data_IF_085167017046
#
_entry.id   IF_085167017046
#
_cell.length_a   1.000
_cell.length_b   1.000
_cell.length_c   1.000
_cell.angle_alpha   90.00
_cell.angle_beta   90.00
_cell.angle_gamma   90.00
#
_symmetry.space_group_name_H-M   'P 1'
#
loop_
_entity.id
_entity.type
_entity.pdbx_description
1 polymer ?
#
# COMPACT_ATOMS: atom_id res chain seq x y z
N UNK A 1 6.76 31.05 23.43
CA UNK A 1 5.55 31.22 22.81
C UNK A 1 4.94 30.19 22.71
N UNK A 2 4.12 30.08 23.53
CA UNK A 2 3.79 28.01 23.60
C UNK A 2 2.35 28.45 24.19
N UNK A 3 1.51 28.04 22.78
CA UNK A 3 0.20 27.72 22.48
C UNK A 3 -0.44 26.77 22.62
N UNK A 4 -0.61 26.33 24.13
CA UNK A 4 -1.01 25.16 24.62
C UNK A 4 -2.50 25.01 24.71
N UNK A 5 -3.12 24.74 23.11
CA UNK A 5 -4.62 24.71 22.91
C UNK A 5 -5.32 23.63 23.82
N UNK A 6 -6.09 23.83 24.46
CA UNK A 6 -6.58 23.72 26.02
C UNK A 6 -7.87 22.56 25.55
N UNK A 7 -7.57 21.47 25.12
CA UNK A 7 -7.98 20.34 24.89
C UNK A 7 -9.38 20.15 25.66
N UNK A 8 -8.88 20.43 27.10
CA UNK A 8 -10.16 20.14 28.18
C UNK A 8 -11.37 21.06 27.90
N UNK A 9 -11.43 22.26 27.39
CA UNK A 9 -12.35 22.94 26.86
C UNK A 9 -13.78 22.85 26.37
N UNK A 10 -13.24 21.76 25.48
CA UNK A 10 -14.23 20.97 24.23
C UNK A 10 -15.22 19.88 24.87
N UNK A 11 -15.02 19.17 25.81
CA UNK A 11 -15.58 18.33 26.51
C UNK A 11 -17.14 19.20 27.15
N UNK A 12 -17.00 19.75 27.64
CA UNK A 12 -18.21 20.43 28.12
C UNK A 12 -19.39 20.97 26.87
N UNK A 13 -18.71 21.53 25.86
CA UNK A 13 -19.64 21.36 24.72
C UNK A 13 -19.80 20.38 23.64
N UNK A 14 -19.72 18.82 23.85
CA UNK A 14 -19.71 17.96 23.38
C UNK A 14 -20.77 17.80 24.13
N UNK A 15 -20.71 17.17 25.34
CA UNK A 15 -21.47 16.73 26.05
C UNK A 15 -22.82 17.34 26.26
N UNK A 16 -22.96 19.20 26.01
CA UNK A 16 -24.32 19.62 25.59
C UNK A 16 -24.57 19.42 24.82
N UNK A 17 -23.80 19.52 23.53
CA UNK A 17 -24.17 19.19 22.46
C UNK A 17 -25.02 17.49 22.27
N UNK A 18 -24.20 16.58 22.99
CA UNK A 18 -24.40 15.55 22.95
C UNK A 18 -26.25 15.31 23.83
N UNK A 19 -26.11 15.79 25.23
CA UNK A 19 -27.37 16.29 26.07
C UNK A 19 -28.64 16.73 24.99
N UNK A 20 -28.37 17.74 24.14
CA UNK A 20 -29.40 18.59 23.43
C UNK A 20 -29.69 17.97 22.53
N UNK A 21 -28.77 16.79 22.13
CA UNK A 21 -29.27 16.02 20.34
C UNK A 21 -30.25 14.86 21.20
N UNK A 22 -29.77 14.16 22.66
CA UNK A 22 -30.69 13.37 23.26
C UNK A 22 -31.96 13.97 23.37
N UNK A 23 -32.00 15.20 24.21
CA UNK A 23 -33.06 15.73 24.30
C UNK A 23 -33.98 16.22 23.20
N UNK A 24 -33.66 16.77 22.51
CA UNK A 24 -34.28 17.58 21.09
C UNK A 24 -34.91 16.35 20.16
N UNK A 25 -34.34 14.97 20.29
CA UNK A 25 -34.53 13.86 19.45
C UNK A 25 -35.30 13.07 19.85
N UNK A 26 -34.86 12.59 21.94
CA UNK A 26 -35.37 11.51 22.39
C UNK A 26 -37.15 10.77 21.75
N UNK A 27 -37.62 12.63 22.04
CA UNK A 27 -39.35 12.45 22.50
C UNK A 27 -40.11 12.79 21.02
N UNK A 28 -39.84 12.53 20.02
CA UNK A 28 -41.04 12.46 18.96
C UNK A 28 -40.89 11.20 18.15
N UNK A 29 -42.20 10.42 18.48
CA UNK A 29 -42.72 9.36 18.11
C UNK A 29 -42.09 8.35 17.06
N UNK A 30 -41.75 7.68 17.01
CA UNK A 30 -41.29 6.48 15.78
C UNK A 30 -42.00 6.98 14.64
N UNK A 31 -42.34 7.83 13.60
CA UNK A 31 -43.39 7.92 12.14
C UNK A 31 -42.64 6.60 11.54
N UNK A 32 -43.64 6.16 10.60
CA UNK A 32 -43.47 4.71 9.80
C UNK A 32 -42.67 5.64 8.50
N UNK A 33 -41.32 4.99 7.86
CA UNK A 33 -40.78 5.49 7.21
C UNK A 33 -40.76 4.61 6.42
N UNK A 34 -40.66 4.97 4.71
CA UNK A 34 -40.59 4.50 3.41
C UNK A 34 -39.34 3.60 3.25
N UNK A 35 -38.94 2.39 3.03
CA UNK A 35 -37.68 2.03 2.78
C UNK A 35 -36.90 2.17 1.63
N UNK A 36 -37.11 3.46 1.80
CA UNK A 36 -36.44 3.85 0.44
C UNK A 36 -35.15 4.90 0.54
N UNK A 37 -34.20 5.17 -0.37
CA UNK A 37 -33.37 6.14 -0.22
C UNK A 37 -33.95 7.70 0.50
N UNK A 38 -33.39 8.53 1.39
CA UNK A 38 -34.07 9.19 1.82
C UNK A 38 -33.20 10.45 0.81
N UNK A 39 -33.89 11.21 0.55
CA UNK A 39 -33.58 12.29 -0.76
C UNK A 39 -32.89 13.52 0.30
N UNK A 40 -33.75 14.05 1.47
CA UNK A 40 -33.64 14.96 2.31
C UNK A 40 -31.99 14.89 2.43
N UNK A 41 -31.11 15.69 2.63
CA UNK A 41 -29.47 15.76 2.79
C UNK A 41 -29.68 15.36 4.09
N UNK A 42 -29.94 16.69 5.31
CA UNK A 42 -30.55 16.79 6.59
C UNK A 42 -30.91 15.40 7.07
N UNK A 43 -32.05 14.86 6.75
CA UNK A 43 -32.87 13.94 7.62
C UNK A 43 -31.71 12.95 7.06
N UNK A 44 -31.14 12.51 5.68
CA UNK A 44 -30.44 11.16 5.25
C UNK A 44 -29.33 11.44 6.77
N UNK A 45 -28.45 12.27 6.70
CA UNK A 45 -27.26 12.58 7.61
C UNK A 45 -27.88 12.16 9.26
N UNK A 46 -29.07 12.23 9.64
CA UNK A 46 -29.07 12.59 11.17
C UNK A 46 -29.61 11.03 11.18
N UNK A 47 -30.52 10.70 10.15
CA UNK A 47 -30.94 9.17 10.46
C UNK A 47 -29.70 8.37 10.48
N UNK A 48 -29.08 8.50 9.51
CA UNK A 48 -27.76 7.38 9.00
C UNK A 48 -27.05 7.09 10.90
N UNK A 49 -26.45 8.66 11.14
CA UNK A 49 -26.32 9.13 12.56
C UNK A 49 -26.78 7.78 13.58
N UNK A 50 -28.05 8.23 13.91
CA UNK A 50 -28.91 7.19 14.90
C UNK A 50 -29.03 5.68 13.87
N UNK A 51 -29.29 5.21 13.05
CA UNK A 51 -29.24 3.90 12.81
C UNK A 51 -27.88 3.21 12.66
N UNK A 52 -26.75 4.38 12.60
CA UNK A 52 -25.33 3.44 12.50
C UNK A 52 -24.95 3.08 13.89
N UNK A 53 -25.46 3.99 14.44
CA UNK A 53 -25.50 3.74 16.65
C UNK A 53 -25.84 2.75 17.00
N UNK A 54 -27.66 2.57 16.30
CA UNK A 54 -28.20 1.79 16.51
C UNK A 54 -27.99 0.49 16.10
N UNK A 55 -27.62 0.28 14.83
CA UNK A 55 -27.04 -1.36 14.79
C UNK A 55 -25.67 -1.58 15.02
N UNK A 56 -24.62 -0.88 15.28
CA UNK A 56 -23.24 -1.10 15.92
C UNK A 56 -23.46 -1.66 17.68
N UNK A 57 -24.76 -1.07 18.08
CA UNK A 57 -25.22 -2.02 19.46
C UNK A 57 -25.64 -3.33 19.38
N UNK A 58 -26.69 -3.33 18.61
CA UNK A 58 -27.23 -4.96 17.93
C UNK A 58 -26.29 -5.48 17.93
N UNK A 59 -25.29 -5.20 16.93
CA UNK A 59 -23.90 -5.95 16.42
C UNK A 59 -23.56 -6.14 17.73
N UNK A 60 -23.23 -5.30 18.88
CA UNK A 60 -22.26 -5.50 20.22
C UNK A 60 -23.12 -6.53 20.83
N UNK A 61 -24.31 -6.10 21.13
CA UNK A 61 -25.49 -6.73 21.78
C UNK A 61 -25.46 -8.26 21.49
N UNK A 62 -25.13 -9.00 19.98
CA UNK A 62 -25.35 -10.37 19.09
C UNK A 62 -23.90 -10.77 19.79
N UNK A 63 -22.71 -10.10 19.54
CA UNK A 63 -21.52 -11.04 20.01
C UNK A 63 -21.69 -10.78 21.39
N UNK A 64 -21.83 -10.55 22.44
CA UNK A 64 -21.91 -10.69 23.56
C UNK A 64 -22.93 -12.02 24.20
N UNK A 65 -24.21 -11.81 23.45
CA UNK A 65 -25.63 -12.86 24.15
C UNK A 65 -25.27 -13.86 23.73
N UNK A 66 -24.58 -14.42 22.48
CA UNK A 66 -24.57 -15.52 21.97
C UNK A 66 -23.27 -16.12 21.93
N UNK A 67 -22.62 -15.17 22.55
CA UNK A 67 -20.57 -15.69 22.18
C UNK A 67 -20.48 -15.76 20.29
N UNK A 68 -20.70 -14.63 19.24
CA UNK A 68 -20.42 -15.11 18.18
C UNK A 68 -19.60 -14.09 17.93
N UNK A 69 -18.49 -14.61 16.77
CA UNK A 69 -17.79 -13.56 16.23
C UNK A 69 -18.63 -12.67 15.44
N UNK A 70 -18.61 -11.15 15.30
CA UNK A 70 -19.47 -10.51 14.61
C UNK A 70 -18.29 -9.40 14.10
N UNK A 71 -18.85 -9.03 12.79
CA UNK A 71 -17.95 -7.76 12.03
C UNK A 71 -19.25 -7.02 11.11
N UNK A 72 -19.04 -5.85 11.15
CA UNK A 72 -19.39 -4.52 11.03
C UNK A 72 -18.63 -3.91 10.25
N UNK A 73 -18.68 -3.12 8.83
CA UNK A 73 -18.42 -2.41 8.37
C UNK A 73 -19.52 -1.52 7.88
N UNK A 74 -19.00 -0.35 7.33
CA UNK A 74 -20.46 0.88 7.44
C UNK A 74 -19.39 2.08 6.44
N UNK A 75 -19.74 2.70 5.61
CA UNK A 75 -18.96 3.30 4.57
C UNK A 75 -19.96 4.41 4.66
N UNK A 76 -19.54 5.68 4.58
CA UNK A 76 -20.40 7.15 4.64
C UNK A 76 -20.66 7.12 3.34
N UNK A 77 -21.43 7.74 2.93
CA UNK A 77 -21.35 8.52 1.41
C UNK A 77 -19.98 9.50 1.10
N UNK A 78 -19.86 10.28 2.16
CA UNK A 78 -18.20 11.17 2.00
C UNK A 78 -16.95 10.00 2.38
N UNK A 79 -17.00 9.05 1.79
CA UNK A 79 -16.15 8.03 2.36
C UNK A 79 -15.68 7.65 3.75
N UNK A 80 -15.82 8.27 4.84
CA UNK A 80 -15.84 8.04 6.47
C UNK A 80 -16.03 6.26 6.30
N UNK A 81 -15.24 6.00 7.24
CA UNK A 81 -15.80 4.21 7.70
C UNK A 81 -15.77 4.71 9.19
N UNK A 82 -16.43 3.23 9.85
CA UNK A 82 -16.89 3.07 10.53
C UNK A 82 -17.20 1.93 11.14
N UNK A 83 -16.31 1.05 11.72
CA UNK A 83 -16.54 -0.37 12.12
C UNK A 83 -16.61 -0.76 13.53
N UNK A 84 -17.08 -1.89 13.42
CA UNK A 84 -17.22 -3.21 14.74
C UNK A 84 -16.54 -4.28 14.66
N UNK A 85 -16.31 -5.02 15.04
CA UNK A 85 -15.58 -6.24 15.27
C UNK A 85 -15.80 -7.36 16.71
N UNK A 86 -16.16 -8.07 17.33
CA UNK A 86 -15.69 -8.64 18.49
C UNK A 86 -14.45 -8.90 18.63
N UNK A 87 -13.72 -9.82 18.02
CA UNK A 87 -12.33 -10.24 17.84
C UNK A 87 -11.18 -9.47 17.23
N UNK A 88 -11.50 -8.47 17.01
CA UNK A 88 -10.69 -7.30 16.09
C UNK A 88 -10.95 -7.48 14.26
N UNK A 89 -10.40 -6.41 13.63
CA UNK A 89 -11.28 -6.49 12.59
C UNK A 89 -10.60 -7.31 11.17
N UNK A 90 -9.45 -6.95 11.22
CA UNK A 90 -8.28 -7.83 11.05
C UNK A 90 -8.32 -9.19 10.64
N UNK A 91 -8.74 -9.96 12.06
CA UNK A 91 -8.93 -11.14 12.70
C UNK A 91 -10.27 -11.88 12.08
N UNK A 92 -11.12 -10.73 11.87
CA UNK A 92 -12.57 -11.33 11.42
C UNK A 92 -12.69 -11.25 10.01
N UNK A 93 -11.91 -10.55 9.11
CA UNK A 93 -11.55 -10.71 8.14
C UNK A 93 -10.37 -11.71 7.34
N UNK A 94 -10.25 -12.23 7.98
CA UNK A 94 -8.67 -13.07 7.78
C UNK A 94 -9.94 -14.64 7.99
N UNK A 95 -10.58 -14.93 9.14
CA UNK A 95 -11.43 -15.68 9.50
C UNK A 95 -12.34 -16.05 8.21
N UNK A 96 -13.00 -14.87 8.25
CA UNK A 96 -14.13 -14.60 7.08
C UNK A 96 -13.61 -15.25 5.55
N UNK A 97 -12.43 -14.68 5.05
CA UNK A 97 -11.48 -15.01 3.57
C UNK A 97 -11.41 -16.66 3.78
N UNK A 98 -10.27 -17.24 4.89
CA UNK A 98 -10.47 -18.25 5.41
C UNK A 98 -11.85 -19.52 4.94
N UNK A 99 -12.90 -18.79 5.21
CA UNK A 99 -13.85 -19.97 5.52
C UNK A 99 -14.63 -19.61 4.16
N UNK A 100 -14.61 -18.53 3.53
CA UNK A 100 -14.68 -18.63 2.22
C UNK A 100 -13.75 -19.42 0.90
N UNK A 101 -12.72 -19.98 1.14
CA UNK A 101 -11.56 -19.87 0.62
C UNK A 101 -12.06 -21.59 0.87
N UNK A 102 -12.04 -22.04 2.12
CA UNK A 102 -11.88 -23.85 2.57
C UNK A 102 -13.57 -24.22 1.90
N UNK A 103 -14.41 -23.25 1.66
CA UNK A 103 -15.56 -23.89 1.52
C UNK A 103 -16.06 -23.88 0.17
N UNK A 104 -15.28 -23.04 -0.97
CA UNK A 104 -15.30 -23.00 -2.29
C UNK A 104 -14.46 -24.10 -2.65
N UNK A 105 -14.24 -25.19 -2.81
CA UNK A 105 -13.77 -25.86 -4.03
C UNK A 105 -14.78 -25.94 -5.36
N UNK A 106 -16.07 -25.39 -5.30
CA UNK A 106 -17.00 -25.82 -6.26
C UNK A 106 -17.52 -24.66 -7.31
N UNK A 107 -17.56 -23.46 -7.04
CA UNK A 107 -18.33 -22.53 -7.15
C UNK A 107 -17.31 -21.11 -6.86
N UNK A 108 -16.62 -20.31 -7.75
CA UNK A 108 -16.68 -18.81 -7.58
C UNK A 108 -15.42 -18.57 -8.89
N UNK A 109 -15.97 -17.28 -9.38
CA UNK A 109 -15.47 -16.86 -10.51
C UNK A 109 -13.69 -16.39 -11.15
N UNK A 110 -12.97 -16.77 -12.18
CA UNK A 110 -11.95 -16.76 -12.39
C UNK A 110 -10.86 -15.08 -11.94
N UNK A 111 -12.09 -14.03 -11.70
CA UNK A 111 -11.33 -12.73 -11.30
C UNK A 111 -10.83 -12.20 -10.28
N UNK A 112 -11.76 -13.50 -9.46
CA UNK A 112 -10.90 -13.02 -7.83
C UNK A 112 -9.47 -13.97 -7.67
N UNK A 113 -9.40 -14.75 -7.96
CA UNK A 113 -8.32 -15.56 -7.98
C UNK A 113 -6.91 -14.50 -8.94
N UNK A 114 -7.28 -13.78 -10.07
CA UNK A 114 -6.35 -13.03 -10.77
C UNK A 114 -5.92 -11.86 -9.76
N UNK A 115 -7.26 -11.65 -9.15
CA UNK A 115 -7.10 -10.09 -7.79
C UNK A 115 -5.80 -10.82 -7.48
N UNK A 116 -5.87 -11.65 -6.66
CA UNK A 116 -4.89 -12.81 -5.32
C UNK A 116 -4.04 -12.74 -6.08
N UNK A 117 -3.98 -13.26 -6.98
CA UNK A 117 -2.36 -13.84 -7.97
C UNK A 117 -1.75 -12.19 -8.02
N UNK A 118 -2.04 -11.23 -8.89
CA UNK A 118 -1.70 -9.77 -9.28
C UNK A 118 -1.27 -9.32 -7.79
N UNK A 119 -2.00 -9.78 -6.78
CA UNK A 119 -1.11 -9.04 -5.50
C UNK A 119 0.02 -9.53 -4.70
N UNK A 120 0.11 -11.09 -5.02
CA UNK A 120 1.30 -12.12 -4.49
C UNK A 120 2.34 -11.16 -5.80
N UNK A 121 1.99 -11.17 -6.77
CA UNK A 121 2.97 -10.43 -8.02
C UNK A 121 3.22 -9.27 -7.78
N UNK A 122 2.48 -8.29 -7.39
CA UNK A 122 2.81 -6.98 -7.24
C UNK A 122 3.89 -7.21 -5.97
N UNK A 123 3.22 -8.06 -4.68
CA UNK A 123 4.15 -7.81 -3.47
C UNK A 123 5.90 -8.14 -3.78
N UNK A 124 5.34 -9.70 -4.62
CA UNK A 124 6.92 -10.29 -5.27
C UNK A 124 7.93 -9.35 -6.17
N UNK A 125 7.32 -8.63 -6.61
CA UNK A 125 8.08 -7.73 -7.89
C UNK A 125 8.44 -6.15 -7.15
N UNK A 126 8.22 -6.21 -6.10
CA UNK A 126 8.21 -5.33 -5.42
C UNK A 126 9.44 -5.60 -4.20
N UNK A 127 9.62 -6.73 -3.38
CA UNK A 127 10.40 -7.25 -2.74
C UNK A 127 11.85 -7.28 -3.92
N UNK A 128 11.68 -8.11 -5.00
CA UNK A 128 12.77 -7.66 -5.75
C UNK A 128 13.41 -6.71 -6.19
N UNK A 129 12.25 -5.46 -6.22
CA UNK A 129 12.93 -4.68 -6.69
C UNK A 129 13.79 -3.79 -5.98
N UNK A 130 13.02 -3.71 -4.40
CA UNK A 130 13.61 -3.26 -3.09
C UNK A 130 15.01 -4.07 -2.56
N UNK A 131 15.46 -5.43 -2.94
CA UNK A 131 16.30 -5.85 -2.92
C UNK A 131 17.62 -5.33 -4.38
N UNK A 132 17.20 -5.09 -5.25
CA UNK A 132 17.86 -4.76 -6.75
C UNK A 132 18.65 -3.52 -6.27
N UNK A 133 17.47 -2.34 -5.84
CA UNK A 133 18.26 -0.98 -5.42
C UNK A 133 18.84 -1.12 -4.23
N UNK A 134 18.58 -1.76 -3.36
CA UNK A 134 19.82 -2.01 -2.34
C UNK A 134 21.06 -2.46 -2.62
N UNK A 135 20.98 -3.56 -3.60
CA UNK A 135 22.33 -3.37 -4.05
C UNK A 135 22.88 -2.63 -4.94
N UNK A 136 22.27 -1.98 -5.49
CA UNK A 136 22.55 -0.90 -6.16
C UNK A 136 23.30 0.20 -5.76
N UNK A 137 22.73 0.42 -4.44
CA UNK A 137 22.87 1.52 -3.51
C UNK A 137 24.46 0.96 -2.66
N UNK A 138 24.65 -0.56 -2.59
CA UNK A 138 26.16 -0.73 -2.21
C UNK A 138 26.85 -0.77 -3.08
N UNK A 139 26.56 -0.89 -4.42
CA UNK A 139 27.59 -0.52 -5.45
C UNK A 139 28.00 0.93 -5.49
N UNK A 140 27.23 1.73 -5.30
CA UNK A 140 27.61 3.32 -5.68
C UNK A 140 28.44 3.57 -4.03
N UNK A 141 28.66 2.73 -3.07
CA UNK A 141 28.87 2.69 -1.71
C UNK A 141 28.10 3.42 -0.88
N UNK A 142 26.78 3.25 -0.81
CA UNK A 142 26.14 3.61 0.06
C UNK A 142 25.51 2.43 0.83
N UNK A 143 24.78 2.69 2.13
CA UNK A 143 24.48 1.77 2.90
C UNK A 143 25.25 0.15 3.45
N UNK A 144 26.72 0.31 3.48
CA UNK A 144 27.22 -0.53 3.59
C UNK A 144 27.42 -1.29 4.84
N UNK A 145 26.66 -0.55 6.09
CA UNK A 145 27.30 -0.82 7.64
C UNK A 145 26.59 -2.66 7.74
N UNK A 146 25.43 -2.35 7.22
CA UNK A 146 24.38 -3.92 7.40
C UNK A 146 25.49 -5.18 6.69
N UNK A 147 26.61 -5.23 5.99
CA UNK A 147 27.38 -6.00 5.28
C UNK A 147 27.91 -6.59 6.17
N UNK A 148 28.33 -7.97 5.79
CA UNK A 148 29.66 -8.37 6.15
C UNK A 148 30.75 -8.29 5.76
N UNK A 149 31.68 -8.87 6.59
CA UNK A 149 33.15 -8.67 6.07
C UNK A 149 33.09 -9.65 4.40
N UNK A 150 32.79 -10.62 4.23
CA UNK A 150 32.75 -11.53 3.45
C UNK A 150 32.10 -11.08 2.32
N UNK A 151 30.59 -10.63 2.49
CA UNK A 151 30.10 -10.14 1.55
C UNK A 151 30.35 -8.27 0.67
N UNK A 152 31.36 -7.76 1.52
CA UNK A 152 32.05 -6.71 1.21
C UNK A 152 33.26 -6.88 0.26
N UNK A 153 33.84 -7.94 0.82
CA UNK A 153 35.22 -8.47 0.10
C UNK A 153 34.43 -9.15 -1.52
N UNK A 154 32.88 -9.45 -1.57
CA UNK A 154 32.60 -10.08 -3.03
C UNK A 154 32.25 -8.65 -3.68
N UNK A 155 31.70 -8.20 -3.05
CA UNK A 155 31.31 -6.67 -3.97
C UNK A 155 33.01 -6.22 -4.31
N UNK A 156 33.32 -6.31 -3.65
CA UNK A 156 34.82 -5.60 -4.07
C UNK A 156 35.49 -6.50 -5.01
N UNK A 157 35.65 -7.53 -5.27
CA UNK A 157 35.95 -8.73 -6.28
C UNK A 157 34.88 -8.08 -7.24
N UNK A 158 33.57 -8.26 -7.23
CA UNK A 158 32.88 -7.69 -8.55
C UNK A 158 32.98 -6.34 -9.32
N UNK A 159 33.79 -5.57 -8.45
CA UNK A 159 33.92 -4.06 -8.95
C UNK A 159 35.23 -4.26 -9.92
N UNK A 160 35.85 -4.55 -9.68
CA UNK A 160 37.07 -4.79 -9.65
C UNK A 160 37.24 -5.65 -11.41
N UNK A 161 36.37 -6.88 -11.18
CA UNK A 161 36.38 -7.68 -12.48
C UNK A 161 35.39 -6.72 -13.01
N UNK A 162 34.34 -5.84 -12.98
CA UNK A 162 33.77 -4.91 -13.88
C UNK A 162 35.05 -3.82 -14.16
N UNK A 163 35.49 -3.43 -13.62
CA UNK A 163 36.48 -2.19 -14.09
C UNK A 163 37.72 -2.88 -15.25
N UNK A 164 37.92 -3.80 -14.62
CA UNK A 164 38.70 -4.65 -15.46
C UNK A 164 38.37 -5.17 -16.58
N UNK A 165 36.96 -5.32 -17.40
CA UNK A 165 36.49 -5.60 -18.51
C UNK A 165 36.49 -4.23 -18.97
N UNK A 166 35.70 -2.79 -18.22
CA UNK A 166 35.70 -1.92 -18.70
C UNK A 166 36.96 -1.15 -19.36
N UNK A 167 38.00 -1.60 -18.66
CA UNK A 167 39.29 -0.94 -19.30
C UNK A 167 40.15 -2.04 -20.48
N UNK A 168 40.01 -3.09 -20.34
CA UNK A 168 39.92 -4.16 -21.49
C UNK A 168 38.85 -3.99 -22.42
N UNK A 169 37.78 -3.43 -22.88
CA UNK A 169 37.22 -2.81 -23.95
C UNK A 169 37.43 -1.34 -24.39
N UNK A 170 37.72 -0.27 -23.48
CA UNK A 170 37.86 0.25 -23.63
C UNK A 170 39.63 0.66 -24.57
N UNK A 171 40.89 -0.54 -24.09
CA UNK A 171 42.19 -0.95 -24.81
C UNK A 171 41.43 -1.62 -26.23
N UNK A 172 40.58 -2.37 -26.42
CA UNK A 172 40.50 -2.66 -27.69
C UNK A 172 39.75 -1.85 -28.90
N UNK A 173 39.14 -0.83 -28.32
CA UNK A 173 38.40 0.12 -29.31
C UNK A 173 39.58 1.00 -29.80
N UNK A 174 40.18 1.39 -28.70
CA UNK A 174 41.64 2.26 -29.12
C UNK A 174 42.36 1.81 -30.24
N UNK A 175 42.86 0.25 -29.77
CA UNK A 175 43.50 -0.33 -30.74
C UNK A 175 42.87 0.01 -32.05
N UNK A 176 41.68 -0.69 -32.45
CA UNK A 176 40.86 -0.62 -33.32
C UNK A 176 40.99 0.86 -34.24
N UNK A 177 40.76 1.86 -33.42
CA UNK A 177 41.12 2.94 -33.74
C UNK A 177 42.63 3.41 -34.71
N UNK A 178 43.47 2.98 -33.73
CA UNK A 178 44.83 3.27 -34.15
C UNK A 178 45.35 2.57 -35.73
N UNK A 179 44.48 1.25 -35.72
CA UNK A 179 44.90 0.13 -37.05
C UNK A 179 44.08 1.08 -37.64
N UNK A 180 42.66 1.62 -37.88
CA UNK A 180 41.70 2.62 -39.12
C UNK A 180 42.78 3.49 -39.51
N UNK A 181 43.17 4.34 -38.32
CA UNK A 181 44.30 5.37 -38.94
C UNK A 181 45.08 5.10 -39.70
N UNK A 182 46.63 4.23 -39.00
CA UNK A 182 47.46 3.93 -39.58
C UNK A 182 47.00 2.81 -41.12
N UNK A 183 46.16 2.33 -41.79
CA UNK A 183 45.06 2.43 -43.09
C UNK A 183 44.80 3.89 -44.03
N UNK A 184 44.17 4.56 -43.33
CA UNK A 184 44.05 5.50 -44.18
C UNK A 184 45.23 6.42 -44.55
N UNK A 185 45.98 6.42 -43.19
CA UNK A 185 47.47 7.21 -43.72
C UNK A 185 48.34 6.26 -45.21
N UNK A 186 48.19 5.00 -44.67
CA UNK A 186 48.42 3.88 -46.12
C UNK A 186 48.22 4.51 -47.14
N UNK A 187 46.66 4.56 -47.49
CA UNK A 187 45.84 4.69 -48.48
C UNK A 187 46.32 6.03 -49.28
N UNK A 188 45.96 7.12 -48.22
CA UNK A 188 46.93 8.15 -49.50
C UNK A 188 48.02 8.69 -49.09
N UNK A 189 49.16 7.81 -48.96
CA UNK A 189 50.45 7.49 -49.39
C UNK A 189 50.60 7.05 -50.94
N UNK A 190 49.56 6.19 -50.80
CA UNK A 190 49.17 5.38 -52.01
C UNK A 190 48.80 6.07 -53.15
N UNK A 191 47.80 7.07 -52.83
CA UNK A 191 46.93 7.96 -53.64
C UNK A 191 48.33 8.88 -54.44
N UNK A 192 48.66 9.68 -53.45
CA UNK A 192 49.74 10.51 -53.35
C UNK A 192 51.41 10.26 -54.27
N UNK A 193 51.33 8.78 -54.30
CA UNK A 193 52.04 8.34 -55.52
C UNK A 193 51.69 7.89 -56.69
N UNK A 194 50.34 7.86 -56.91
CA UNK A 194 49.61 7.62 -58.13
C UNK A 194 49.05 8.60 -59.00
N UNK A 195 49.36 9.93 -58.38
CA UNK A 195 49.21 11.26 -58.92
C UNK A 195 50.49 12.25 -59.26
#
# INVERSE_FOLDING_TARGET
>A
MDGSFDKQSRLPLLILLASLFLVVFGEMGRGRVELKRIENKINRQVTFSKRRNGLLKKAYELSVLCDAEVGLIIFSSRGKLYEFASAGMSRTLERYQRSCYNSQDSNLTVADRETQSWYQEVSKLKAKYESLQRSQRHLLGEDLGPLSIKELQNLEKQLEGALQQARQRKTQIMIEQMEELRRKVLQYMILRRSS
#
